data_IF_573171059456
#
_entry.id   IF_573171059456
#
_cell.length_a   1.000
_cell.length_b   1.000
_cell.length_c   1.000
_cell.angle_alpha   90.00
_cell.angle_beta   90.00
_cell.angle_gamma   90.00
#
_symmetry.space_group_name_H-M   'P 1'
#
loop_
_entity.id
_entity.type
_entity.pdbx_description
1 polymer ?
#
# COMPACT_ATOMS: atom_id res chain seq x y z
N UNK A 1 -6.21 5.52 -5.69
CA UNK A 1 -4.99 5.14 -6.54
C UNK A 1 -3.93 3.68 -6.64
N UNK A 2 -4.44 2.72 -6.81
CA UNK A 2 -3.71 1.68 -6.94
C UNK A 2 -2.39 1.46 -7.39
N UNK A 3 -1.61 0.94 -6.66
CA UNK A 3 -0.22 1.03 -7.11
C UNK A 3 0.61 -0.63 -7.20
N UNK A 4 0.28 -1.09 -8.74
CA UNK A 4 1.17 -2.40 -9.17
C UNK A 4 2.30 -2.14 -9.51
N UNK A 5 3.14 -3.24 -9.26
CA UNK A 5 4.22 -3.44 -9.61
C UNK A 5 4.85 -4.54 -10.90
N UNK A 6 5.03 -4.46 -11.99
CA UNK A 6 5.18 -5.52 -12.87
C UNK A 6 5.68 -6.39 -12.05
N UNK A 7 5.54 -7.91 -12.23
CA UNK A 7 6.11 -8.96 -11.81
C UNK A 7 7.12 -9.41 -12.08
N UNK A 8 7.81 -9.27 -13.50
CA UNK A 8 9.14 -9.71 -13.95
C UNK A 8 9.78 -8.40 -14.47
N UNK A 9 9.41 -7.48 -13.34
CA UNK A 9 10.27 -6.06 -13.62
C UNK A 9 11.79 -6.48 -12.57
N UNK A 10 13.10 -6.52 -13.25
CA UNK A 10 14.05 -6.73 -12.81
C UNK A 10 14.20 -5.25 -11.56
N UNK A 11 13.62 -4.69 -11.79
CA UNK A 11 13.93 -3.29 -10.72
C UNK A 11 13.20 -3.82 -9.18
N UNK A 12 13.92 -4.03 -8.57
CA UNK A 12 13.73 -4.05 -6.81
C UNK A 12 13.79 -3.03 -6.87
N UNK A 13 12.55 -2.73 -5.65
CA UNK A 13 12.59 -0.92 -4.64
C UNK A 13 12.15 -0.15 -4.92
N UNK A 14 11.32 0.62 -6.55
CA UNK A 14 10.93 0.83 -7.06
C UNK A 14 9.36 1.72 -6.46
N UNK A 15 8.39 0.22 -5.99
CA UNK A 15 7.19 0.59 -4.89
C UNK A 15 7.89 1.31 -3.57
N UNK A 16 8.62 0.83 -3.38
CA UNK A 16 9.07 1.72 -1.96
C UNK A 16 9.79 3.06 -2.00
N UNK A 17 10.47 3.37 -3.20
CA UNK A 17 10.97 4.93 -3.72
C UNK A 17 9.15 5.29 -4.12
N UNK A 18 8.16 5.00 -4.98
CA UNK A 18 7.07 5.63 -5.44
C UNK A 18 6.60 6.11 -3.38
N UNK A 19 6.52 5.23 -3.16
CA UNK A 19 5.60 5.30 -1.53
C UNK A 19 6.81 6.37 -0.86
N UNK A 20 7.63 6.34 -1.04
CA UNK A 20 8.66 7.50 0.34
C UNK A 20 8.44 8.84 -0.65
N UNK A 21 8.24 8.76 -2.21
CA UNK A 21 7.97 10.41 -2.38
C UNK A 21 6.64 10.93 -2.36
N UNK A 22 5.55 9.90 -2.34
CA UNK A 22 4.05 10.20 -1.98
C UNK A 22 3.94 10.75 -0.27
N UNK A 23 4.75 9.88 0.13
CA UNK A 23 5.02 10.22 1.88
C UNK A 23 5.61 11.74 2.10
N UNK A 24 6.43 12.24 1.23
CA UNK A 24 6.97 13.15 1.45
C UNK A 24 6.17 14.64 0.65
N UNK A 25 5.50 13.86 -0.62
CA UNK A 25 4.87 15.12 -0.58
C UNK A 25 3.22 14.77 -0.09
N UNK A 26 2.89 14.45 0.90
CA UNK A 26 1.92 14.38 1.39
C UNK A 26 1.78 15.07 2.85
N UNK A 27 3.33 15.41 3.41
CA UNK A 27 3.75 15.99 4.36
C UNK A 27 3.97 17.29 4.18
N UNK A 28 4.34 17.72 2.69
CA UNK A 28 4.80 18.95 2.16
C UNK A 28 3.12 19.72 1.90
N UNK A 29 2.41 18.89 1.88
CA UNK A 29 0.86 19.18 1.49
C UNK A 29 0.20 19.49 3.18
N UNK A 30 0.85 19.60 3.91
CA UNK A 30 0.30 19.05 5.34
C UNK A 30 -1.06 18.00 5.66
N UNK A 31 -0.96 17.45 4.86
CA UNK A 31 -1.98 16.27 5.02
C UNK A 31 -1.36 15.41 6.53
N UNK A 32 -3.28 15.03 6.80
CA UNK A 32 -2.62 14.99 8.49
C UNK A 32 -2.78 13.21 8.26
N UNK A 33 -3.06 12.71 7.22
CA UNK A 33 -2.70 11.49 6.98
C UNK A 33 -2.81 10.69 5.62
N UNK A 34 -2.43 9.52 5.58
CA UNK A 34 -2.14 8.96 4.51
C UNK A 34 -2.86 7.21 4.65
N UNK A 35 -3.75 7.02 3.56
CA UNK A 35 -4.61 5.54 4.20
C UNK A 35 -4.46 4.73 2.69
N UNK A 36 -3.99 3.27 2.99
CA UNK A 36 -4.21 2.55 1.92
C UNK A 36 -5.06 0.96 2.36
N UNK A 37 -5.58 0.40 1.22
CA UNK A 37 -5.84 -1.35 1.68
C UNK A 37 -4.88 -2.29 1.05
N UNK A 38 -5.35 -3.10 1.58
CA UNK A 38 -4.49 -4.06 1.52
C UNK A 38 -5.30 -5.80 2.33
N UNK A 39 -4.94 -6.55 1.60
CA UNK A 39 -5.23 -7.88 1.74
C UNK A 39 -4.26 -8.16 3.00
N UNK A 40 -5.16 -8.75 3.89
CA UNK A 40 -4.46 -9.53 5.15
C UNK A 40 -3.13 -10.34 4.67
N UNK A 41 -3.41 -11.29 3.99
CA UNK A 41 -2.80 -12.49 2.93
C UNK A 41 -1.65 -11.53 1.95
N UNK A 42 -1.82 -10.26 1.71
CA UNK A 42 -0.68 -9.87 1.48
C UNK A 42 0.73 -9.65 2.04
N UNK A 43 1.58 -10.57 2.68
CA UNK A 43 2.52 -10.30 3.36
C UNK A 43 3.65 -9.74 2.76
N UNK A 44 3.59 -9.73 1.71
CA UNK A 44 5.30 -8.87 1.31
C UNK A 44 4.75 -7.24 1.29
N UNK A 45 3.90 -6.77 1.02
CA UNK A 45 2.42 -5.37 0.12
C UNK A 45 3.10 -4.79 2.51
N UNK A 46 2.48 -5.56 3.10
CA UNK A 46 2.08 -5.58 4.90
C UNK A 46 3.24 -5.34 5.17
N UNK A 47 4.67 -5.84 4.71
CA UNK A 47 5.81 -5.35 5.68
C UNK A 47 6.05 -4.33 5.07
N UNK A 48 6.69 -3.93 4.09
CA UNK A 48 6.53 -3.01 3.12
C UNK A 48 6.18 -1.63 4.08
N UNK A 49 4.85 -1.82 4.24
CA UNK A 49 3.73 -0.77 4.75
C UNK A 49 4.43 -0.46 6.48
N UNK A 50 4.74 -1.65 6.91
CA UNK A 50 4.46 -1.11 8.29
C UNK A 50 6.05 -0.93 8.30
N UNK A 51 7.55 -1.26 7.80
CA UNK A 51 8.67 -0.74 7.65
C UNK A 51 8.68 0.69 7.33
N UNK A 52 7.53 1.51 6.23
CA UNK A 52 7.55 3.09 6.41
C UNK A 52 6.59 3.57 7.19
N UNK A 53 6.37 2.98 8.32
CA UNK A 53 5.10 3.57 9.48
C UNK A 53 3.63 3.58 9.30
N UNK A 54 3.59 2.79 8.44
CA UNK A 54 2.06 2.73 8.27
C UNK A 54 1.90 1.82 9.44
N UNK A 55 0.55 1.75 10.20
CA UNK A 55 -0.38 1.34 11.10
C UNK A 55 -1.71 0.83 10.39
N UNK A 56 -2.30 -0.16 11.26
CA UNK A 56 -3.38 -0.79 11.02
C UNK A 56 -4.25 -0.02 11.25
N UNK A 57 -5.18 0.59 10.54
CA UNK A 57 -6.12 1.74 11.14
C UNK A 57 -7.66 1.05 11.18
N UNK A 58 -8.04 -0.02 9.91
CA UNK A 58 -9.28 -0.36 9.93
C UNK A 58 -9.20 -1.69 9.41
N UNK A 59 -9.87 -2.61 9.77
CA UNK A 59 -10.51 -3.71 8.60
C UNK A 59 -11.56 -3.73 8.17
N UNK A 60 -11.59 -4.44 6.62
CA UNK A 60 -12.56 -4.62 5.87
C UNK A 60 -12.24 -6.03 5.35
N UNK A 61 -14.33 -6.45 4.91
CA UNK A 61 -14.63 -7.81 4.50
C UNK A 61 -15.33 -7.68 2.93
N UNK A 62 -15.06 -8.52 2.58
CA UNK A 62 -15.59 -8.50 0.93
C UNK A 62 -16.81 -9.95 0.82
N UNK A 63 -17.36 -10.06 0.64
CA UNK A 63 -18.16 -10.89 0.17
C UNK A 63 -18.04 -11.05 -1.43
N UNK A 64 -17.76 -12.36 -1.86
CA UNK A 64 -17.52 -12.61 -3.39
C UNK A 64 -19.04 -13.63 -3.30
N UNK A 65 -20.04 -12.52 -4.17
CA UNK A 65 -21.13 -13.65 -4.29
C UNK A 65 -20.92 -14.79 -5.81
N UNK A 66 -20.62 -15.34 -6.21
CA UNK A 66 -20.83 -16.32 -7.12
C UNK A 66 -21.85 -16.41 -7.91
N UNK A 67 -21.42 -15.68 -9.38
CA UNK A 67 -22.56 -15.67 -9.75
C UNK A 67 -23.34 -17.54 -10.32
N UNK A 68 -24.51 -17.24 -9.71
CA UNK A 68 -25.12 -19.29 -9.93
C UNK A 68 -24.89 -19.57 -11.57
#
# INVERSE_FOLDING_TARGET
IDIFRDPDSPLGGIGRALLVDILAAAQADGLPALSLAVSSSNRRARRLYADLGFEVAEESWTLVVAEG
#
